data_IF_971948191427
#
_entry.id   IF_971948191427
#
_cell.length_a   1.000
_cell.length_b   1.000
_cell.length_c   1.000
_cell.angle_alpha   90.00
_cell.angle_beta   90.00
_cell.angle_gamma   90.00
#
_symmetry.space_group_name_H-M   'P 1'
#
loop_
_entity.id
_entity.type
_entity.pdbx_description
1 polymer ?
#
# COMPACT_ATOMS: atom_id res chain seq x y z
N UNK A 1 5.89 -10.26 8.69
CA UNK A 1 6.45 -11.12 8.13
C UNK A 1 7.82 -10.68 6.43
N UNK A 2 7.28 -9.59 5.86
CA UNK A 2 8.13 -9.14 5.12
C UNK A 2 9.45 -8.68 5.32
N UNK A 3 9.58 -7.78 6.53
CA UNK A 3 10.66 -6.98 7.27
C UNK A 3 11.73 -8.37 7.75
N UNK A 4 10.82 -9.43 8.30
CA UNK A 4 11.96 -10.46 8.63
C UNK A 4 12.21 -11.62 7.37
N UNK A 5 11.72 -11.46 6.53
CA UNK A 5 11.94 -12.50 5.30
C UNK A 5 13.45 -11.29 4.66
N UNK A 6 13.11 -10.45 4.39
CA UNK A 6 14.11 -9.23 3.80
C UNK A 6 15.41 -9.22 4.61
N UNK A 7 15.19 -9.42 5.92
CA UNK A 7 16.75 -9.66 7.02
C UNK A 7 17.56 -10.90 6.85
N UNK A 8 16.59 -12.14 6.57
CA UNK A 8 17.02 -13.00 6.49
C UNK A 8 17.57 -13.34 5.26
N UNK A 9 17.80 -12.76 4.18
CA UNK A 9 17.87 -12.64 2.76
C UNK A 9 19.16 -12.30 2.71
N UNK A 10 20.29 -12.58 1.74
CA UNK A 10 20.89 -11.76 1.40
C UNK A 10 20.87 -10.46 0.76
N UNK A 11 21.88 -9.71 0.98
CA UNK A 11 22.92 -9.48 1.42
C UNK A 11 23.01 -9.50 2.67
N UNK A 12 24.17 -9.95 3.88
CA UNK A 12 24.03 -9.87 5.01
C UNK A 12 24.11 -8.46 6.05
N UNK A 13 24.27 -7.79 5.12
CA UNK A 13 24.28 -6.38 5.78
C UNK A 13 23.41 -5.49 4.78
N UNK A 14 22.06 -6.17 5.04
CA UNK A 14 20.69 -5.01 4.29
C UNK A 14 20.38 -4.51 5.62
N UNK A 15 20.24 -3.06 5.72
CA UNK A 15 19.82 -2.22 6.36
C UNK A 15 18.28 -2.44 5.93
N UNK A 16 17.20 -1.87 7.07
CA UNK A 16 15.74 -1.26 6.58
C UNK A 16 15.54 -0.44 7.22
N UNK A 17 14.73 0.56 6.92
CA UNK A 17 13.95 1.37 6.93
C UNK A 17 12.31 1.16 6.71
N UNK A 18 11.20 0.81 8.20
CA UNK A 18 10.34 0.61 8.11
C UNK A 18 9.49 1.76 8.51
N UNK A 19 8.48 2.00 8.06
CA UNK A 19 7.70 3.35 8.70
C UNK A 19 5.77 3.20 7.69
N UNK A 20 5.27 3.95 9.02
CA UNK A 20 3.75 3.91 9.04
C UNK A 20 3.30 5.14 9.90
N UNK A 21 2.31 5.31 9.81
CA UNK A 21 1.42 6.57 10.35
C UNK A 21 2.09 6.46 12.03
N UNK A 22 1.88 5.42 12.14
CA UNK A 22 2.34 4.89 13.80
C UNK A 22 3.70 4.27 13.70
N UNK A 23 4.36 4.65 14.50
CA UNK A 23 5.70 3.51 14.69
C UNK A 23 5.93 2.35 15.01
N UNK A 24 6.50 1.37 13.47
CA UNK A 24 5.97 0.27 13.03
C UNK A 24 6.90 -0.93 14.41
N UNK A 25 6.49 -1.43 14.58
CA UNK A 25 7.17 -2.37 15.85
C UNK A 25 8.62 -3.41 15.31
N UNK A 26 9.39 -3.51 15.47
CA UNK A 26 10.66 -4.61 14.91
C UNK A 26 9.88 -6.04 15.33
N UNK A 27 10.00 -6.44 14.10
CA UNK A 27 9.07 -7.88 14.39
C UNK A 27 10.11 -8.72 15.89
N UNK A 28 10.17 -9.76 16.40
CA UNK A 28 10.36 -10.13 17.37
C UNK A 28 11.14 -11.72 16.23
N UNK A 29 10.87 -11.79 15.65
CA UNK A 29 11.70 -13.02 14.72
C UNK A 29 13.00 -12.06 13.68
N UNK A 30 13.30 -10.76 14.26
CA UNK A 30 14.38 -9.60 13.55
C UNK A 30 14.88 -9.44 14.17
N UNK A 31 14.82 -9.84 15.95
CA UNK A 31 15.62 -9.17 17.15
C UNK A 31 17.09 -9.18 16.65
N UNK A 32 17.83 -10.36 16.64
CA UNK A 32 18.67 -10.30 16.16
C UNK A 32 19.80 -9.41 15.18
N UNK A 33 18.57 -8.74 14.70
CA UNK A 33 18.57 -7.50 13.02
C UNK A 33 18.47 -6.57 13.35
N UNK A 34 17.86 -6.40 14.87
CA UNK A 34 17.54 -5.19 15.17
C UNK A 34 18.14 -3.50 15.17
N UNK A 35 19.57 -4.00 14.99
CA UNK A 35 20.41 -2.62 14.97
C UNK A 35 20.02 -2.33 13.44
N UNK A 36 20.02 -3.48 12.54
CA UNK A 36 19.44 -3.15 11.02
C UNK A 36 18.40 -2.61 10.71
N UNK A 37 17.23 -2.20 11.69
CA UNK A 37 16.24 -1.48 11.53
C UNK A 37 15.70 -0.53 12.09
N UNK A 38 15.56 0.83 11.38
CA UNK A 38 15.06 2.06 11.61
C UNK A 38 13.78 1.83 11.62
N UNK A 39 13.14 2.20 12.76
CA UNK A 39 11.48 2.18 13.13
C UNK A 39 11.25 3.62 12.83
N UNK A 40 10.14 3.84 12.01
CA UNK A 40 10.27 5.23 11.51
C UNK A 40 8.85 6.17 11.47
N UNK A 41 7.85 6.76 12.43
CA UNK A 41 6.92 6.86 12.56
C UNK A 41 5.97 7.98 10.70
N UNK A 42 6.19 8.39 10.52
CA UNK A 42 5.82 9.07 9.02
C UNK A 42 4.52 9.14 8.60
N UNK A 43 3.68 10.16 8.49
CA UNK A 43 1.98 10.98 7.82
C UNK A 43 3.11 10.84 6.37
N UNK A 44 2.46 9.73 5.40
CA UNK A 44 2.74 9.49 3.65
C UNK A 44 1.87 10.39 3.11
N UNK A 45 0.89 10.92 3.37
CA UNK A 45 0.01 12.22 2.80
C UNK A 45 1.16 13.42 3.12
N UNK A 46 1.72 13.33 4.00
CA UNK A 46 2.94 14.89 4.24
C UNK A 46 3.61 14.60 3.15
N UNK A 47 4.36 15.84 2.15
CA UNK A 47 5.29 15.93 1.34
C UNK A 47 6.21 16.07 2.18
N UNK A 48 6.42 17.16 3.40
CA UNK A 48 8.00 17.42 3.94
C UNK A 48 7.69 16.21 4.29
N UNK A 49 6.84 15.16 5.23
CA UNK A 49 7.51 13.65 6.09
C UNK A 49 7.90 13.08 5.19
N UNK A 50 7.34 12.84 3.16
CA UNK A 50 7.88 11.68 2.24
C UNK A 50 9.66 12.60 2.39
N UNK A 51 9.75 13.84 1.80
CA UNK A 51 11.03 14.38 1.44
C UNK A 51 11.74 14.17 2.53
N UNK A 52 11.67 14.30 4.21
CA UNK A 52 12.69 14.19 5.40
C UNK A 52 12.97 12.81 5.07
N UNK A 53 11.66 11.67 4.63
CA UNK A 53 12.04 10.10 4.85
C UNK A 53 13.12 10.09 3.84
N UNK A 54 12.97 10.62 2.40
CA UNK A 54 13.81 10.55 1.52
C UNK A 54 15.63 11.23 1.33
N UNK A 55 15.12 12.43 1.74
CA UNK A 55 15.99 13.14 2.30
C UNK A 55 16.69 13.51 3.23
N UNK A 56 17.12 12.87 3.85
CA UNK A 56 17.20 12.77 5.58
C UNK A 56 18.43 13.49 6.14
N UNK A 57 19.21 14.25 5.47
CA UNK A 57 20.81 14.89 5.38
C UNK A 57 21.32 14.63 6.15
N UNK A 58 21.92 12.88 5.85
CA UNK A 58 22.98 12.54 5.91
C UNK A 58 24.06 12.83 5.20
N UNK A 59 24.92 12.15 5.52
CA UNK A 59 26.37 12.61 4.74
C UNK A 59 27.11 11.09 5.13
N UNK A 60 26.99 10.47 3.88
CA UNK A 60 26.66 10.45 2.97
C UNK A 60 25.44 10.38 2.52
N UNK A 61 24.66 10.59 1.51
CA UNK A 61 23.04 11.02 1.49
C UNK A 61 22.85 9.94 1.83
N UNK A 62 21.33 8.84 2.06
CA UNK A 62 20.87 7.93 2.31
C UNK A 62 20.27 7.46 0.58
N UNK A 63 20.47 6.79 0.39
CA UNK A 63 19.99 5.99 -0.79
C UNK A 63 19.14 4.94 -0.55
N UNK A 64 18.33 4.68 -0.50
CA UNK A 64 17.25 3.16 -1.24
C UNK A 64 17.56 2.29 -2.34
N UNK A 65 18.55 0.91 -2.67
CA UNK A 65 17.99 0.48 -3.68
C UNK A 65 16.76 -0.39 -3.74
N UNK A 66 16.14 -0.54 -3.01
CA UNK A 66 14.60 -1.01 -3.24
C UNK A 66 13.47 -0.18 -2.28
N UNK A 67 12.18 0.00 -3.18
CA UNK A 67 11.37 0.86 -2.50
C UNK A 67 10.12 -0.36 -2.37
N UNK A 68 9.64 -0.41 -1.21
CA UNK A 68 8.54 -1.01 -0.97
C UNK A 68 6.93 -0.17 -0.30
N UNK A 69 6.02 0.00 -1.93
CA UNK A 69 5.30 1.06 -1.19
C UNK A 69 4.12 0.14 -0.64
N UNK A 70 3.62 0.01 0.58
CA UNK A 70 2.31 -0.79 1.17
C UNK A 70 1.89 0.14 2.16
N UNK A 71 2.04 1.29 2.06
CA UNK A 71 0.99 2.08 2.49
C UNK A 71 -0.69 2.31 1.74
N UNK A 72 -1.18 2.07 2.73
CA UNK A 72 -2.98 2.73 2.31
C UNK A 72 -3.98 2.41 3.81
N UNK A 73 -4.92 3.43 3.68
CA UNK A 73 -6.27 3.26 3.91
C UNK A 73 -7.09 2.10 3.51
N UNK A 74 -7.84 1.25 3.78
CA UNK A 74 -8.02 -0.32 3.32
C UNK A 74 -9.80 0.51 3.06
N UNK A 75 -10.21 -0.23 2.03
CA UNK A 75 -11.65 -0.30 2.00
C UNK A 75 -12.77 0.37 2.49
N UNK A 76 -13.11 -0.12 4.15
CA UNK A 76 -14.06 0.84 4.70
C UNK A 76 -13.93 2.09 5.55
N UNK A 77 -12.25 2.44 5.29
CA UNK A 77 -11.98 3.61 6.05
C UNK A 77 -11.52 4.58 4.54
N UNK A 78 -11.56 4.40 3.33
CA UNK A 78 -10.89 4.87 2.15
C UNK A 78 -12.91 5.54 1.91
N UNK A 79 -13.88 4.70 1.57
CA UNK A 79 -15.33 4.96 1.79
C UNK A 79 -15.57 5.64 2.64
N UNK A 80 -15.52 6.01 3.99
CA UNK A 80 -15.94 6.51 5.10
C UNK A 80 -15.43 7.89 5.14
N UNK A 81 -13.97 8.02 3.90
CA UNK A 81 -13.48 9.22 4.24
C UNK A 81 -12.57 9.18 2.45
N UNK A 82 -13.41 9.90 1.62
CA UNK A 82 -13.14 9.86 0.28
C UNK A 82 -12.15 10.39 -0.10
N UNK A 83 -11.72 11.63 0.62
CA UNK A 83 -10.78 13.15 0.46
C UNK A 83 -9.61 12.35 1.15
N UNK A 84 -9.68 11.32 2.15
CA UNK A 84 -8.11 10.69 2.82
C UNK A 84 -7.77 9.46 1.89
N UNK A 85 -9.42 8.71 1.89
CA UNK A 85 -8.71 7.72 0.68
C UNK A 85 -8.02 8.29 -0.51
N UNK A 86 -8.13 9.25 -1.55
CA UNK A 86 -7.46 9.57 -2.56
C UNK A 86 -6.14 10.56 -2.07
N UNK A 87 -5.93 10.83 -1.00
CA UNK A 87 -4.77 11.85 -0.72
C UNK A 87 -3.75 10.06 -0.18
N UNK A 88 -4.12 9.55 0.99
CA UNK A 88 -3.12 8.75 1.32
C UNK A 88 -2.94 7.50 0.46
N UNK A 89 -4.10 7.07 -0.28
CA UNK A 89 -3.79 5.65 -1.55
C UNK A 89 -3.34 6.37 -2.74
N UNK A 90 -3.95 7.10 -3.27
CA UNK A 90 -3.02 8.05 -4.59
C UNK A 90 -2.00 8.95 -4.63
N UNK A 91 -2.93 9.82 -4.10
CA UNK A 91 -2.16 11.23 -4.32
C UNK A 91 -0.37 10.81 -3.67
N UNK A 92 -0.44 10.71 -2.50
CA UNK A 92 0.85 10.28 -1.44
C UNK A 92 2.24 8.89 -2.45
N UNK A 93 1.30 8.18 -3.26
CA UNK A 93 2.05 7.30 -3.97
C UNK A 93 2.53 8.29 -5.06
N UNK A 94 1.85 9.07 -6.29
CA UNK A 94 1.99 9.94 -6.83
C UNK A 94 3.69 10.41 -6.37
N UNK A 95 3.20 11.20 -5.21
CA UNK A 95 4.37 12.08 -4.92
C UNK A 95 5.81 11.37 -4.78
N UNK A 96 5.65 10.20 -4.13
CA UNK A 96 6.71 9.15 -3.45
C UNK A 96 7.55 9.09 -4.74
N UNK A 97 6.42 8.28 -5.81
CA UNK A 97 7.51 7.95 -7.37
C UNK A 97 7.87 9.23 -7.92
N UNK A 98 7.13 10.70 -8.04
CA UNK A 98 8.17 11.59 -8.50
C UNK A 98 8.98 12.37 -7.61
N UNK A 99 8.98 12.00 -6.33
CA UNK A 99 10.43 12.35 -5.63
C UNK A 99 11.37 11.53 -6.38
N UNK A 100 10.90 10.45 -5.81
CA UNK A 100 12.38 9.08 -5.98
C UNK A 100 12.98 8.99 -7.20
N UNK A 101 11.96 9.28 -8.40
CA UNK A 101 12.15 9.47 -10.14
C UNK A 101 13.32 10.85 -10.34
N UNK A 102 13.37 11.34 -8.96
CA UNK A 102 13.68 12.72 -9.30
C UNK A 102 15.60 12.62 -8.15
N UNK A 103 15.05 12.18 -7.06
CA UNK A 103 16.19 12.21 -6.07
C UNK A 103 17.23 10.54 -6.42
N UNK A 104 16.57 9.58 -6.66
CA UNK A 104 17.38 8.36 -6.59
C UNK A 104 17.31 7.62 -7.61
N UNK A 105 17.61 8.30 -8.93
CA UNK A 105 17.39 7.47 -10.34
C UNK A 105 18.03 6.21 -10.32
N UNK A 106 17.24 5.15 -11.12
CA UNK A 106 17.90 3.57 -11.13
C UNK A 106 17.19 2.95 -9.64
N UNK A 107 16.51 3.23 -8.50
CA UNK A 107 15.81 2.84 -7.23
C UNK A 107 14.78 2.02 -8.18
N UNK A 108 14.94 0.57 -7.24
CA UNK A 108 13.48 -0.61 -7.41
C UNK A 108 12.29 -0.12 -6.95
N UNK A 109 11.53 -0.18 -7.35
CA UNK A 109 10.17 0.13 -6.55
C UNK A 109 9.30 -1.06 -6.57
N UNK A 110 8.95 -1.63 -5.37
CA UNK A 110 7.64 -2.82 -5.11
C UNK A 110 6.53 -2.20 -4.84
N UNK A 111 5.71 -2.07 -5.71
CA UNK A 111 4.11 -1.77 -5.10
C UNK A 111 2.97 -2.73 -5.04
N UNK A 112 2.73 -2.93 -4.42
CA UNK A 112 1.29 -3.77 -4.25
C UNK A 112 -0.31 -2.94 -4.49
N UNK A 113 -0.49 -3.78 -5.58
CA UNK A 113 -2.30 -3.34 -5.60
C UNK A 113 -3.15 -4.45 -5.01
N UNK A 114 -4.29 -4.21 -5.13
CA UNK A 114 -5.50 -4.88 -4.07
C UNK A 114 -6.62 -5.59 -4.93
N UNK A 115 -7.10 -6.61 -4.52
CA UNK A 115 -8.21 -7.34 -5.48
C UNK A 115 -9.13 -6.65 -5.50
N UNK A 116 -9.45 -5.52 -4.58
CA UNK A 116 -9.92 -4.60 -4.54
C UNK A 116 -10.09 -3.90 -6.31
N UNK A 117 -9.49 -3.78 -7.04
CA UNK A 117 -9.04 -3.51 -8.52
C UNK A 117 -10.05 -4.20 -9.17
N UNK A 118 -10.85 -5.24 -8.78
CA UNK A 118 -11.49 -6.15 -9.97
C UNK A 118 -12.71 -6.34 -8.96
N UNK A 119 -13.85 -6.81 -9.82
CA UNK A 119 -15.33 -6.59 -9.89
C UNK A 119 -16.11 -7.56 -9.11
N UNK A 120 -17.11 -7.72 -8.13
CA UNK A 120 -17.54 -8.91 -7.86
C UNK A 120 -17.78 -10.38 -8.67
N UNK A 121 -17.35 -11.27 -8.15
CA UNK A 121 -17.89 -12.52 -8.68
C UNK A 121 -18.53 -13.25 -8.06
N UNK A 122 -18.96 -14.57 -8.52
CA UNK A 122 -19.85 -15.55 -8.16
C UNK A 122 -19.08 -16.03 -6.87
N UNK A 123 -19.59 -16.84 -6.29
CA UNK A 123 -19.06 -17.48 -4.86
C UNK A 123 -18.40 -18.95 -5.34
N UNK A 124 -17.20 -18.93 -4.95
CA UNK A 124 -16.49 -19.92 -5.34
C UNK A 124 -15.31 -19.42 -6.46
N UNK A 125 -15.49 -18.15 -7.27
CA UNK A 125 -14.67 -17.90 -8.83
C UNK A 125 -13.32 -17.21 -8.04
N UNK A 126 -12.31 -17.76 -8.87
CA UNK A 126 -10.86 -18.08 -8.65
C UNK A 126 -10.88 -16.57 -9.65
N UNK A 127 -10.30 -15.62 -9.12
CA UNK A 127 -9.65 -14.34 -9.55
C UNK A 127 -8.43 -14.62 -10.24
N UNK A 128 -8.07 -14.09 -11.39
CA UNK A 128 -6.58 -13.88 -11.67
C UNK A 128 -6.65 -12.82 -13.07
N UNK A 129 -5.85 -12.04 -12.94
CA UNK A 129 -5.38 -11.33 -13.45
C UNK A 129 -5.52 -11.43 -15.44
N UNK A 130 -5.57 -12.92 -15.42
CA UNK A 130 -5.91 -13.11 -16.88
C UNK A 130 -7.39 -13.57 -17.37
N UNK A 131 -7.95 -13.86 -16.14
CA UNK A 131 -9.51 -14.22 -15.89
C UNK A 131 -10.79 -12.85 -16.19
N UNK A 132 -10.04 -12.14 -15.63
CA UNK A 132 -11.27 -10.88 -14.85
C UNK A 132 -10.69 -9.15 -15.73
N UNK A 133 -11.58 -8.49 -15.93
CA UNK A 133 -10.67 -7.38 -16.02
C UNK A 133 -10.53 -6.40 -14.64
N UNK A 134 -9.63 -5.66 -14.82
CA UNK A 134 -10.17 -4.85 -13.62
C UNK A 134 -11.06 -3.72 -13.59
N UNK A 135 -12.09 -4.11 -12.73
CA UNK A 135 -13.42 -3.54 -13.09
C UNK A 135 -13.73 -2.44 -11.34
N UNK A 136 -12.97 -1.74 -10.61
CA UNK A 136 -13.33 -1.61 -9.44
C UNK A 136 -14.52 -0.66 -9.09
N UNK A 137 -15.57 -1.51 -7.70
CA UNK A 137 -16.67 -1.42 -7.59
C UNK A 137 -16.56 -0.17 -6.69
N UNK A 138 -15.57 -0.25 -5.81
CA UNK A 138 -15.33 1.13 -4.43
C UNK A 138 -14.25 1.90 -4.91
N UNK A 139 -13.88 3.05 -4.10
CA UNK A 139 -12.92 4.21 -4.16
C UNK A 139 -12.17 3.28 -3.99
N UNK A 140 -11.48 2.77 -3.15
CA UNK A 140 -10.21 1.94 -2.51
C UNK A 140 -9.76 1.55 -3.81
N UNK A 141 -10.87 0.16 -4.50
CA UNK A 141 -10.31 -0.20 -5.93
C UNK A 141 -9.81 0.43 -7.13
N UNK A 142 -10.78 1.86 -6.94
CA UNK A 142 -9.82 2.40 -7.97
C UNK A 142 -8.70 3.25 -7.42
N UNK A 143 -8.40 3.62 -6.64
CA UNK A 143 -7.05 4.48 -5.49
C UNK A 143 -5.59 3.10 -5.75
N UNK A 144 -6.29 2.21 -5.79
CA UNK A 144 -5.14 1.02 -5.72
C UNK A 144 -4.90 0.73 -7.42
N UNK A 145 -5.36 0.62 -8.23
CA UNK A 145 -5.09 0.24 -9.55
C UNK A 145 -4.22 0.55 -10.28
N UNK A 146 -3.22 0.14 -9.94
CA UNK A 146 -1.97 0.19 -10.73
C UNK A 146 -2.09 1.06 -11.94
N UNK A 147 -2.61 0.34 -12.95
CA UNK A 147 -2.44 0.94 -14.08
C UNK A 147 -3.17 2.22 -14.26
N UNK A 148 -3.83 2.38 -13.29
CA UNK A 148 -4.33 4.35 -13.27
C UNK A 148 -3.51 5.27 -12.90
N UNK A 149 -2.39 4.52 -11.92
CA UNK A 149 -1.62 5.26 -11.17
C UNK A 149 -0.25 5.53 -12.78
N UNK A 150 0.04 4.37 -13.63
CA UNK A 150 1.02 4.57 -14.75
C UNK A 150 0.42 5.10 -15.72
N UNK A 151 -1.01 5.27 -16.22
CA UNK A 151 -1.70 6.11 -16.68
C UNK A 151 -1.59 7.62 -16.52
N UNK A 152 -2.10 7.60 -15.23
CA UNK A 152 -1.73 9.57 -14.69
C UNK A 152 0.40 10.00 -14.68
N UNK A 153 1.01 8.85 -14.93
CA UNK A 153 2.39 8.80 -14.99
C UNK A 153 2.81 9.06 -16.19
N UNK A 154 2.10 8.58 -17.05
CA UNK A 154 2.09 9.03 -18.75
C UNK A 154 1.41 10.37 -18.74
N UNK A 155 0.05 10.89 -18.44
CA UNK A 155 -0.06 12.47 -18.71
C UNK A 155 0.80 13.08 -18.20
N UNK A 156 1.26 12.96 -16.82
CA UNK A 156 2.16 13.99 -16.60
C UNK A 156 3.36 13.67 -16.72
N UNK A 157 3.69 12.73 -17.11
CA UNK A 157 5.35 12.51 -17.39
C UNK A 157 5.52 12.12 -18.22
N UNK A 158 4.81 11.75 -19.57
CA UNK A 158 4.81 11.35 -20.72
C UNK A 158 5.09 10.04 -20.77
N UNK A 159 5.41 9.69 -22.43
CA UNK A 159 5.24 8.19 -22.90
C UNK A 159 7.03 7.98 -22.41
N UNK A 160 7.57 8.67 -22.86
CA UNK A 160 9.35 8.49 -22.42
C UNK A 160 9.57 7.53 -20.80
N UNK A 161 8.58 8.56 -20.12
CA UNK A 161 8.63 7.86 -18.56
C UNK A 161 8.32 6.74 -18.08
N UNK A 162 6.53 6.77 -18.74
CA UNK A 162 6.29 5.53 -18.48
C UNK A 162 7.16 4.04 -19.15
N UNK A 163 7.51 4.35 -20.48
CA UNK A 163 8.45 3.30 -20.86
C UNK A 163 9.40 2.93 -20.11
N UNK A 164 9.78 2.98 -18.58
CA UNK A 164 10.86 2.85 -17.58
C UNK A 164 9.98 2.08 -16.96
N UNK A 165 8.78 2.02 -17.17
CA UNK A 165 8.35 0.72 -15.75
C UNK A 165 7.94 -0.49 -16.86
N UNK A 166 8.32 -1.27 -16.39
CA UNK A 166 8.38 -2.72 -16.95
C UNK A 166 7.76 -3.94 -15.72
N UNK A 167 6.33 -3.96 -16.87
CA UNK A 167 5.49 -5.34 -15.85
C UNK A 167 6.03 -6.52 -16.10
N UNK A 168 6.48 -6.97 -15.15
CA UNK A 168 7.23 -8.21 -15.47
C UNK A 168 6.45 -9.59 -13.76
N UNK A 169 5.43 -10.52 -14.82
CA UNK A 169 5.14 -11.57 -13.61
C UNK A 169 6.62 -11.86 -12.61
N UNK A 170 6.14 -12.23 -11.54
CA UNK A 170 6.58 -12.78 -10.54
C UNK A 170 5.95 -14.20 -10.12
N UNK A 171 6.53 -15.19 -9.77
CA UNK A 171 6.18 -16.70 -9.87
C UNK A 171 5.89 -16.42 -8.43
N UNK A 172 7.13 -15.92 -7.64
CA UNK A 172 7.29 -16.36 -6.38
C UNK A 172 6.39 -15.27 -5.23
N UNK A 173 6.03 -14.22 -5.97
CA UNK A 173 5.09 -13.43 -5.02
C UNK A 173 3.35 -13.65 -5.40
N UNK A 174 3.30 -14.26 -6.97
CA UNK A 174 2.21 -15.12 -7.38
C UNK A 174 2.06 -16.29 -6.45
N UNK A 175 3.04 -17.11 -6.39
CA UNK A 175 2.69 -18.38 -5.27
C UNK A 175 1.95 -17.57 -3.82
N UNK A 176 2.58 -16.50 -3.09
CA UNK A 176 2.30 -16.31 -1.94
C UNK A 176 1.25 -15.63 -1.91
N UNK A 177 0.61 -14.73 -3.07
CA UNK A 177 -0.93 -14.28 -3.27
C UNK A 177 -1.57 -14.86 -2.98
N UNK A 178 -1.75 -16.02 -3.99
CA UNK A 178 -2.56 -16.98 -4.36
C UNK A 178 -2.32 -18.08 -2.94
N UNK A 179 -1.77 -18.04 -1.97
CA UNK A 179 -2.05 -18.43 -0.33
C UNK A 179 -3.16 -17.81 0.33
N UNK A 180 -3.12 -16.50 -0.05
CA UNK A 180 -4.75 -15.38 0.81
C UNK A 180 -6.09 -15.99 0.33
N UNK A 181 -6.29 -16.15 1.54
CA UNK A 181 -7.72 -16.77 1.20
C UNK A 181 -8.74 -15.40 0.62
N UNK A 182 -9.58 -15.66 -0.43
CA UNK A 182 -10.43 -14.64 -0.24
C UNK A 182 -11.43 -14.68 0.06
N UNK A 183 -11.90 -15.77 1.33
CA UNK A 183 -12.94 -16.08 2.24
C UNK A 183 -12.39 -15.56 3.67
N UNK A 184 -13.21 -14.40 3.93
CA UNK A 184 -12.92 -14.00 5.21
C UNK A 184 -13.81 -14.81 6.71
N UNK A 185 -13.43 -15.59 7.11
CA UNK A 185 -14.69 -16.44 8.01
C UNK A 185 -14.87 -15.34 9.86
N UNK A 186 -15.61 -14.84 9.33
CA UNK A 186 -16.01 -13.52 10.64
C UNK A 186 -17.00 -14.05 11.75
N UNK A 187 -17.10 -15.38 11.88
CA UNK A 187 -17.32 -16.04 12.76
C UNK A 187 -17.15 -15.94 14.32
N UNK A 188 -15.37 -16.33 14.29
CA UNK A 188 -15.07 -16.31 15.19
C UNK A 188 -15.24 -14.52 15.85
N UNK A 189 -15.30 -13.22 15.19
CA UNK A 189 -15.55 -11.85 15.41
C UNK A 189 -16.92 -11.77 15.95
N UNK A 190 -17.76 -12.68 15.47
CA UNK A 190 -19.37 -12.78 16.07
C UNK A 190 -19.11 -13.11 17.03
N UNK A 191 -18.57 -14.26 17.73
CA UNK A 191 -18.89 -14.71 18.56
C UNK A 191 -17.99 -13.94 19.68
N UNK A 192 -17.02 -13.27 19.74
CA UNK A 192 -16.65 -12.42 20.35
C UNK A 192 -17.35 -10.96 20.88
N UNK A 193 -18.89 -11.03 20.13
CA UNK A 193 -19.76 -10.17 20.64
C UNK A 193 -19.85 -8.70 19.87
N UNK A 194 -18.81 -8.99 18.67
CA UNK A 194 -18.65 -8.08 17.23
C UNK A 194 -19.75 -8.28 16.12
N UNK A 195 -20.77 -7.12 16.04
CA UNK A 195 -21.55 -7.50 15.02
C UNK A 195 -21.89 -6.77 13.85
N UNK A 196 -22.16 -6.66 12.95
CA UNK A 196 -22.57 -6.13 11.51
C UNK A 196 -23.00 -4.67 12.18
N UNK A 197 -22.06 -3.35 11.09
CA UNK A 197 -22.06 -2.36 11.72
C UNK A 197 -23.06 -2.30 10.80
N UNK A 198 -24.40 -0.70 11.41
CA UNK A 198 -25.62 -0.17 10.93
C UNK A 198 -25.13 0.07 9.55
N UNK A 199 -26.40 0.08 8.58
CA UNK A 199 -26.49 0.58 6.69
C UNK A 199 -25.20 1.37 7.11
N UNK A 200 -24.99 1.42 5.76
CA UNK A 200 -24.07 2.70 5.06
C UNK A 200 -24.62 3.95 5.02
N UNK A 201 -26.05 4.03 4.98
CA UNK A 201 -27.44 4.78 4.85
C UNK A 201 -27.37 5.69 6.35
N UNK A 202 -27.80 4.30 7.74
CA UNK A 202 -27.97 5.14 8.85
C UNK A 202 -26.32 5.13 9.45
N UNK A 203 -25.12 5.05 9.05
CA UNK A 203 -24.19 5.68 9.46
C UNK A 203 -23.94 7.03 8.77
N UNK A 204 -24.38 7.47 7.96
CA UNK A 204 -24.34 8.76 7.23
C UNK A 204 -25.23 9.41 8.26
N UNK A 205 -26.49 9.41 8.01
CA UNK A 205 -27.47 9.82 9.05
C UNK A 205 -26.94 10.04 10.35
N UNK A 206 -26.62 8.94 11.18
CA UNK A 206 -25.87 8.73 12.01
C UNK A 206 -24.82 10.34 12.44
N UNK A 207 -23.65 10.15 11.30
CA UNK A 207 -22.99 10.81 11.52
C UNK A 207 -22.91 12.50 11.07
N UNK A 208 -24.39 12.70 10.29
CA UNK A 208 -25.14 14.14 10.18
C UNK A 208 -25.93 14.80 11.24
N UNK A 209 -26.18 13.74 12.02
CA UNK A 209 -26.99 14.08 13.46
C UNK A 209 -25.92 14.15 14.42
N UNK A 210 -25.21 13.30 14.82
CA UNK A 210 -24.40 13.39 16.18
C UNK A 210 -22.87 14.23 15.77
N UNK A 211 -22.52 14.29 14.60
CA UNK A 211 -21.07 15.68 14.09
C UNK A 211 -21.73 17.07 13.27
N UNK A 212 -22.83 17.27 12.98
CA UNK A 212 -23.34 18.82 12.05
C UNK A 212 -23.81 19.37 13.36
N UNK A 213 -23.48 19.13 14.74
CA UNK A 213 -24.13 20.47 15.72
C UNK A 213 -23.05 21.37 15.66
#
# INVERSE_FOLDING_TARGET
>A
ELTTALLNTPPADTTLNITDITSPPIPTRASKHASCVASIQTDLPSRTAVDSLIDSGASPPRRYDVVYILHGIMSSGSESNFDLGMNVNLFATQYILDRLRRTMPGVKIVYTSSLAVYGPTAPGFVITERNMPQMPTSSYGMEKRVQKMLDVLEMVGGTKKRALVEEKPDEDVNRIVQGWSPNFDTAWAKSLGFYEDMSLLDSVQRFVSESLK
#
